data_IF_167328760109
#
_entry.id   IF_167328760109
#
_cell.length_a   1.000
_cell.length_b   1.000
_cell.length_c   1.000
_cell.angle_alpha   90.00
_cell.angle_beta   90.00
_cell.angle_gamma   90.00
#
_symmetry.space_group_name_H-M   'P 1'
#
loop_
_entity.id
_entity.type
_entity.pdbx_description
1 polymer ?
#
# COMPACT_ATOMS: atom_id res chain seq x y z
N UNK A 1 16.71 7.41 10.76
CA UNK A 1 16.66 6.39 12.00
C UNK A 1 15.65 5.21 11.42
N UNK A 2 14.63 5.23 10.61
CA UNK A 2 14.40 3.47 10.82
C UNK A 2 15.00 2.10 10.12
N UNK A 3 15.75 2.92 8.89
CA UNK A 3 16.46 1.82 7.88
C UNK A 3 17.48 1.30 8.54
N UNK A 4 18.01 2.20 9.82
CA UNK A 4 19.38 1.95 10.67
C UNK A 4 18.81 0.95 11.75
N UNK A 5 17.46 1.04 11.96
CA UNK A 5 17.34 0.70 13.38
C UNK A 5 17.33 1.65 14.89
N UNK A 6 17.79 2.36 14.34
CA UNK A 6 17.68 3.51 15.78
C UNK A 6 16.77 4.04 16.69
N UNK A 7 16.02 2.97 17.24
CA UNK A 7 14.68 3.52 18.12
C UNK A 7 14.88 4.08 18.77
N UNK A 8 15.82 4.27 19.22
CA UNK A 8 16.05 5.72 20.17
C UNK A 8 16.03 6.88 19.59
N UNK A 9 16.39 6.85 18.62
CA UNK A 9 16.84 8.27 17.46
C UNK A 9 15.63 8.61 17.02
N UNK A 10 14.57 7.51 16.44
CA UNK A 10 13.13 7.64 16.11
C UNK A 10 12.29 8.14 17.57
N UNK A 11 12.44 7.81 18.53
CA UNK A 11 11.79 8.52 19.93
C UNK A 11 12.12 9.99 20.09
N UNK A 12 13.50 10.37 19.58
CA UNK A 12 14.23 11.59 19.93
C UNK A 12 13.51 12.58 18.88
N UNK A 13 13.64 12.09 17.52
CA UNK A 13 13.02 13.24 16.38
C UNK A 13 11.30 13.19 16.69
N UNK A 14 10.60 12.18 17.01
CA UNK A 14 8.80 12.58 17.59
C UNK A 14 8.71 13.54 18.61
N UNK A 15 9.86 13.31 19.58
CA UNK A 15 9.59 14.29 20.88
C UNK A 15 10.15 15.31 20.41
N UNK A 16 10.67 16.19 19.09
CA UNK A 16 11.22 17.44 18.70
C UNK A 16 10.34 17.83 17.33
N UNK A 17 9.06 17.08 17.40
CA UNK A 17 7.77 17.59 16.27
C UNK A 17 7.81 16.27 14.98
N UNK A 18 9.05 15.24 15.01
CA UNK A 18 8.76 15.04 13.46
C UNK A 18 7.44 14.19 13.47
N UNK A 19 6.76 14.61 12.44
CA UNK A 19 5.09 13.88 12.22
C UNK A 19 5.49 12.59 11.74
N UNK A 20 4.92 11.47 12.99
CA UNK A 20 5.40 9.65 12.13
C UNK A 20 4.76 9.06 11.08
N UNK A 21 3.83 9.54 10.82
CA UNK A 21 2.18 9.58 9.70
C UNK A 21 3.43 9.46 8.24
N UNK A 22 3.86 10.57 8.44
CA UNK A 22 4.85 10.86 6.98
C UNK A 22 5.05 10.18 6.28
N UNK A 23 4.81 10.09 5.22
CA UNK A 23 4.80 8.87 4.23
C UNK A 23 5.65 9.16 2.86
N UNK A 24 6.61 8.59 2.30
CA UNK A 24 7.34 8.99 1.13
C UNK A 24 6.47 9.19 -0.29
N UNK A 25 6.88 9.53 -1.26
CA UNK A 25 5.96 9.26 -2.53
C UNK A 25 5.24 8.17 -3.21
N UNK A 26 5.32 6.98 -1.88
CA UNK A 26 4.61 5.67 -2.65
C UNK A 26 4.16 5.31 -1.51
N UNK A 27 3.89 6.01 -0.55
CA UNK A 27 2.86 5.88 0.79
C UNK A 27 3.62 4.96 1.88
N UNK A 28 4.72 4.79 1.94
CA UNK A 28 6.10 4.52 2.50
C UNK A 28 5.88 5.12 4.14
N UNK A 29 5.67 4.79 5.09
CA UNK A 29 5.94 5.53 6.68
C UNK A 29 7.07 4.58 7.01
N UNK A 30 8.13 5.19 7.75
CA UNK A 30 9.10 4.43 8.85
C UNK A 30 8.46 3.71 9.07
N UNK A 31 7.01 2.72 9.37
CA UNK A 31 7.27 1.48 9.75
C UNK A 31 7.13 0.53 8.52
N UNK A 32 6.67 1.23 7.29
CA UNK A 32 6.96 0.47 6.32
C UNK A 32 9.07 -0.29 6.24
N UNK A 33 9.56 0.86 6.57
CA UNK A 33 11.22 0.33 6.18
C UNK A 33 11.63 -0.11 7.06
N UNK A 34 11.06 -0.09 8.77
CA UNK A 34 10.93 -1.28 9.52
C UNK A 34 10.72 -2.48 9.54
N UNK A 35 9.94 -2.69 9.19
CA UNK A 35 8.84 -3.91 8.56
C UNK A 35 10.04 -4.58 7.44
N UNK A 36 10.57 -4.03 6.19
CA UNK A 36 11.29 -4.24 5.22
C UNK A 36 12.58 -4.95 5.95
N UNK A 37 13.68 -4.15 6.92
CA UNK A 37 14.63 -4.54 7.19
C UNK A 37 14.83 -5.17 8.19
N UNK A 38 13.38 -5.88 9.23
CA UNK A 38 13.33 -6.17 10.29
C UNK A 38 14.05 -5.32 11.64
N UNK A 39 13.31 -4.29 11.98
CA UNK A 39 13.77 -3.06 12.88
C UNK A 39 12.46 -3.68 13.68
N UNK A 40 12.46 -4.51 14.58
CA UNK A 40 11.42 -4.69 15.65
C UNK A 40 11.72 -3.47 16.55
N UNK A 41 13.13 -2.99 17.12
CA UNK A 41 13.13 -1.69 18.07
C UNK A 41 12.74 -0.85 17.47
N UNK A 42 12.52 -0.44 16.55
CA UNK A 42 11.84 0.91 15.28
C UNK A 42 10.35 1.00 15.96
N UNK A 43 9.97 -0.41 15.08
CA UNK A 43 8.49 -0.43 15.16
C UNK A 43 7.79 -0.31 16.77
N UNK A 44 8.19 -1.33 17.77
CA UNK A 44 8.04 -0.91 19.06
C UNK A 44 8.21 0.72 19.77
N UNK A 45 8.81 0.99 18.73
CA UNK A 45 9.50 2.55 19.46
C UNK A 45 7.99 3.34 18.63
N UNK A 46 7.86 3.42 17.39
CA UNK A 46 6.47 3.42 16.94
C UNK A 46 5.42 3.47 17.50
N UNK A 47 4.92 1.97 17.80
CA UNK A 47 3.58 1.94 18.38
C UNK A 47 3.76 2.88 19.68
N UNK A 48 4.73 2.44 20.74
CA UNK A 48 5.15 3.47 21.67
C UNK A 48 4.56 5.07 21.35
N UNK A 49 4.70 5.39 20.76
CA UNK A 49 4.29 6.52 20.29
C UNK A 49 3.14 7.03 19.22
N UNK A 50 2.33 5.99 19.47
CA UNK A 50 0.97 5.95 18.75
C UNK A 50 1.28 6.61 17.22
N UNK A 51 2.15 6.20 16.85
CA UNK A 51 2.23 6.36 14.97
C UNK A 51 1.75 5.03 14.41
N UNK A 52 0.97 5.89 13.73
CA UNK A 52 0.22 4.65 12.64
C UNK A 52 1.31 4.12 11.99
N UNK A 53 0.77 2.76 12.37
CA UNK A 53 1.81 1.42 11.70
C UNK A 53 0.43 0.38 11.14
N UNK A 54 -0.51 0.49 11.20
CA UNK A 54 -1.70 -0.31 10.38
C UNK A 54 -1.96 0.59 8.76
N UNK A 55 -0.95 1.36 8.60
CA UNK A 55 -2.03 2.29 7.70
C UNK A 55 -0.84 1.67 5.89
N UNK A 56 -1.89 1.83 4.99
CA UNK A 56 -1.32 0.53 3.54
C UNK A 56 -0.59 1.90 3.08
N UNK A 57 0.54 1.65 2.01
CA UNK A 57 1.21 1.98 1.05
C UNK A 57 0.30 2.24 -0.31
N UNK A 58 0.58 2.50 -1.24
CA UNK A 58 -0.13 3.54 -2.47
C UNK A 58 -1.26 1.89 -3.43
N UNK A 59 -0.16 0.65 -2.59
CA UNK A 59 -0.86 -0.66 -3.17
C UNK A 59 -1.62 -1.07 -2.05
N UNK A 60 -1.48 -0.75 -1.30
CA UNK A 60 -2.73 -1.68 0.19
C UNK A 60 -1.99 -2.40 0.78
N UNK A 61 -0.55 -2.65 0.74
CA UNK A 61 0.39 -3.28 1.28
C UNK A 61 0.94 -2.67 2.84
N UNK A 62 0.09 -3.19 3.76
CA UNK A 62 0.78 -2.37 5.31
C UNK A 62 2.04 -3.02 5.45
N UNK A 63 2.66 -2.45 6.97
CA UNK A 63 4.30 -2.32 7.18
C UNK A 63 4.03 -4.57 7.69
N UNK A 64 3.42 -5.23 7.78
CA UNK A 64 2.59 -6.36 8.42
C UNK A 64 3.77 -7.08 6.81
N UNK A 65 2.36 -6.64 5.80
CA UNK A 65 2.41 -7.40 4.89
C UNK A 65 4.24 -6.96 4.42
N UNK A 66 4.63 -6.32 4.18
CA UNK A 66 6.24 -5.61 4.17
C UNK A 66 6.88 -7.22 5.11
N UNK A 67 6.63 -6.97 5.76
CA UNK A 67 7.34 -8.05 6.65
C UNK A 67 7.38 -9.21 6.65
N UNK A 68 6.13 -9.90 6.42
CA UNK A 68 5.24 -11.14 5.25
C UNK A 68 5.94 -11.48 4.52
N UNK A 69 6.39 -10.37 2.91
CA UNK A 69 7.06 -10.43 1.81
C UNK A 69 8.71 -10.95 2.35
N UNK A 70 9.21 -10.18 3.32
CA UNK A 70 10.71 -10.24 3.23
C UNK A 70 10.91 -11.18 4.81
N UNK A 71 9.65 -11.98 5.17
CA UNK A 71 10.02 -12.95 6.24
C UNK A 71 10.90 -12.55 7.42
N UNK A 72 9.81 -11.00 7.73
CA UNK A 72 10.53 -10.45 9.51
C UNK A 72 9.78 -11.33 9.67
N UNK A 73 9.95 -12.61 10.83
CA UNK A 73 8.52 -13.46 11.53
C UNK A 73 8.31 -12.08 13.02
N UNK A 74 9.44 -12.04 13.39
CA UNK A 74 9.60 -11.10 15.00
C UNK A 74 8.79 -9.77 14.48
N UNK A 75 8.86 -9.37 13.55
CA UNK A 75 7.95 -7.82 12.71
C UNK A 75 6.73 -8.42 13.09
N UNK A 76 6.49 -9.57 11.69
CA UNK A 76 4.95 -9.92 11.74
C UNK A 76 4.36 -10.15 13.05
N UNK A 77 4.76 -11.00 13.82
CA UNK A 77 4.04 -11.52 14.95
C UNK A 77 3.73 -10.17 16.43
N UNK A 78 4.79 -8.59 15.96
CA UNK A 78 4.84 -7.89 16.49
C UNK A 78 3.61 -6.86 16.19
N UNK A 79 3.66 -6.86 14.58
CA UNK A 79 2.60 -5.81 14.06
C UNK A 79 1.01 -6.67 13.90
N UNK A 80 0.78 -7.74 13.89
CA UNK A 80 0.14 -8.67 14.05
C UNK A 80 -1.12 -7.92 15.31
N UNK A 81 0.06 -7.94 16.46
CA UNK A 81 -0.74 -7.37 17.92
C UNK A 81 -1.14 -5.81 17.27
N UNK A 82 0.18 -4.89 16.71
CA UNK A 82 0.30 -3.30 17.29
C UNK A 82 -1.00 -2.60 16.22
N UNK A 83 -1.36 -3.90 15.14
CA UNK A 83 -2.31 -2.88 14.26
C UNK A 83 -3.68 -2.93 14.81
N UNK A 84 -4.23 -4.26 15.53
CA UNK A 84 -5.12 -4.17 15.92
C UNK A 84 -5.09 -3.29 17.27
N UNK A 85 -4.44 -3.02 17.85
CA UNK A 85 -4.29 -1.81 19.15
C UNK A 85 -4.77 -0.54 18.66
N UNK A 86 -3.97 -0.37 17.30
CA UNK A 86 -4.11 0.86 16.84
C UNK A 86 -5.40 1.18 16.06
N UNK A 87 -5.81 0.05 15.42
CA UNK A 87 -7.38 0.21 14.97
C UNK A 87 -8.79 0.69 16.16
N UNK A 88 -8.89 -0.04 16.94
CA UNK A 88 -8.96 -0.33 18.36
C UNK A 88 -8.99 1.38 18.71
N UNK A 89 -7.66 1.97 19.05
CA UNK A 89 -7.45 3.08 19.36
C UNK A 89 -8.33 4.21 18.46
N UNK A 90 -8.17 3.90 16.87
CA UNK A 90 -8.75 4.96 16.43
C UNK A 90 -10.33 4.91 15.90
N UNK A 91 -10.73 4.06 16.35
CA UNK A 91 -12.36 3.55 16.89
C UNK A 91 -12.72 4.77 17.72
N UNK A 92 -11.91 4.50 18.80
CA UNK A 92 -12.21 4.86 20.20
C UNK A 92 -12.44 6.54 20.02
N UNK A 93 -10.83 6.86 19.12
CA UNK A 93 -10.97 8.58 19.36
C UNK A 93 -12.40 8.89 18.29
N UNK A 94 -12.42 8.38 17.31
CA UNK A 94 -13.82 8.63 16.55
C UNK A 94 -14.82 8.52 17.41
N UNK A 95 -15.41 7.99 18.46
CA UNK A 95 -16.34 7.82 18.81
C UNK A 95 -16.34 8.91 20.26
N UNK A 96 -15.25 9.64 20.21
CA UNK A 96 -15.17 10.74 21.24
C UNK A 96 -14.90 11.76 20.31
N UNK A 97 -14.87 11.99 19.51
CA UNK A 97 -14.84 12.87 18.40
C UNK A 97 -13.31 13.84 18.60
N UNK A 98 -12.18 12.95 18.88
CA UNK A 98 -10.94 13.26 18.63
C UNK A 98 -10.46 12.99 17.29
N UNK A 99 -10.19 13.89 17.15
CA UNK A 99 -9.28 14.46 15.46
C UNK A 99 -7.85 13.84 15.97
N UNK A 100 -7.64 12.29 15.36
CA UNK A 100 -5.98 12.30 15.25
C UNK A 100 -5.35 12.97 13.79
N UNK A 101 -3.87 13.03 14.13
CA UNK A 101 -3.40 13.57 13.60
C UNK A 101 -2.32 12.48 12.92
N UNK A 102 -3.08 11.45 12.34
CA UNK A 102 -2.14 10.10 12.08
C UNK A 102 -2.42 9.83 10.64
N UNK A 103 -2.77 11.64 9.41
CA UNK A 103 -2.87 11.32 8.29
C UNK A 103 -1.70 12.07 7.59
N UNK A 104 -1.92 12.37 6.47
CA UNK A 104 -1.23 13.51 5.78
C UNK A 104 -1.90 14.38 4.49
N UNK A 105 -2.69 14.92 5.43
CA UNK A 105 -4.18 15.02 4.21
C UNK A 105 -3.66 15.79 2.67
N UNK A 106 -2.87 16.58 2.44
CA UNK A 106 -2.27 16.84 1.49
C UNK A 106 -1.49 15.43 0.70
N UNK A 107 -1.37 14.64 1.39
CA UNK A 107 -0.52 13.19 0.77
C UNK A 107 -1.94 12.57 0.17
N UNK A 108 -3.17 12.26 0.95
CA UNK A 108 -4.32 12.13 0.42
C UNK A 108 -4.63 12.17 -0.46
N UNK A 109 -4.42 13.60 -1.18
CA UNK A 109 -5.03 14.29 -2.42
C UNK A 109 -4.01 13.63 -3.60
N UNK A 110 -3.04 13.80 -3.55
CA UNK A 110 -2.03 13.33 -4.30
C UNK A 110 -2.41 11.24 -4.67
N UNK A 111 -2.80 10.93 -3.32
CA UNK A 111 -2.88 9.63 -3.48
C UNK A 111 -3.93 8.80 -5.00
N UNK A 112 -5.46 9.96 -4.37
CA UNK A 112 -6.27 9.94 -5.46
C UNK A 112 -5.99 10.08 -6.75
N UNK A 113 -4.88 11.40 -7.10
CA UNK A 113 -4.65 11.77 -7.97
C UNK A 113 -3.45 10.56 -8.64
N UNK A 114 -2.83 10.11 -7.98
CA UNK A 114 -1.75 8.85 -8.86
C UNK A 114 -3.11 7.83 -8.69
N UNK A 115 -3.85 7.19 -7.92
CA UNK A 115 -4.58 6.36 -8.00
C UNK A 115 -5.49 5.97 -9.62
N UNK A 116 -5.93 7.19 -9.52
CA UNK A 116 -6.64 7.83 -10.91
C UNK A 116 -6.49 7.36 -12.29
N UNK A 117 -4.73 7.83 -12.34
CA UNK A 117 -3.97 7.41 -13.29
C UNK A 117 -3.67 6.14 -13.65
N UNK A 118 -3.69 5.72 -12.53
CA UNK A 118 -2.99 3.91 -12.72
C UNK A 118 -4.11 3.27 -12.92
N UNK A 119 -5.58 3.14 -12.86
CA UNK A 119 -7.13 2.68 -12.83
C UNK A 119 -7.46 3.26 -14.80
N UNK A 120 -7.09 4.22 -15.32
CA UNK A 120 -6.64 4.57 -16.70
C UNK A 120 -5.46 3.91 -17.42
N UNK A 121 -4.32 4.06 -16.95
CA UNK A 121 -3.60 3.04 -17.25
C UNK A 121 -4.14 1.39 -17.39
N UNK A 122 -4.87 0.90 -16.32
CA UNK A 122 -5.04 -0.54 -16.43
C UNK A 122 -6.65 -0.64 -17.44
N UNK A 123 -7.09 0.37 -17.70
CA UNK A 123 -7.98 0.74 -18.44
C UNK A 123 -7.81 0.96 -19.69
N UNK A 124 -6.91 1.03 -20.18
CA UNK A 124 -6.34 1.24 -21.32
C UNK A 124 -5.47 -0.14 -21.99
N UNK A 125 -4.60 -0.20 -20.52
CA UNK A 125 -4.16 -2.08 -21.33
C UNK A 125 -5.32 -2.96 -21.36
N UNK A 126 -6.72 -3.14 -20.66
CA UNK A 126 -7.31 -3.66 -20.53
C UNK A 126 -8.24 -3.41 -22.08
N UNK A 127 -8.61 -2.51 -22.71
CA UNK A 127 -9.20 -2.00 -23.74
C UNK A 127 -8.42 -2.43 -25.07
N UNK A 128 -6.75 -2.34 -25.21
CA UNK A 128 -6.13 -2.33 -25.64
C UNK A 128 -5.88 -4.18 -25.90
N UNK A 129 -6.01 -4.77 -24.68
CA UNK A 129 -5.97 -6.11 -25.08
C UNK A 129 -7.24 -7.11 -25.31
N UNK A 130 -8.49 -6.12 -25.15
CA UNK A 130 -9.59 -6.75 -25.89
C UNK A 130 -9.76 -6.74 -27.46
N UNK A 131 -8.85 -5.34 -27.72
CA UNK A 131 -9.14 -4.72 -28.80
C UNK A 131 -8.51 -5.93 -29.73
N UNK A 132 -7.00 -6.80 -29.63
CA UNK A 132 -5.88 -7.39 -30.03
C UNK A 132 -7.28 -8.98 -29.74
N UNK A 133 -8.18 -9.60 -29.06
CA UNK A 133 -8.76 -10.90 -29.39
C UNK A 133 -9.77 -10.21 -30.00
N UNK A 134 -10.60 -8.90 -30.54
CA UNK A 134 -11.00 -9.09 -31.23
C UNK A 134 -10.83 -9.18 -32.98
N UNK A 135 -9.93 -8.69 -32.71
CA UNK A 135 -9.17 -8.86 -34.32
C UNK A 135 -8.87 -10.05 -34.74
N UNK A 136 -8.51 -11.39 -33.73
CA UNK A 136 -8.33 -12.60 -33.94
C UNK A 136 -9.18 -13.75 -34.22
N UNK A 137 -10.89 -13.41 -33.66
CA UNK A 137 -11.99 -13.33 -34.10
C UNK A 137 -12.39 -13.46 -35.15
N UNK A 138 -11.88 -11.93 -35.95
CA UNK A 138 -12.67 -11.50 -36.94
C UNK A 138 -11.89 -12.33 -38.18
N UNK A 139 -10.55 -12.60 -38.03
CA UNK A 139 -9.67 -13.49 -38.90
C UNK A 139 -10.18 -15.02 -39.07
N UNK A 140 -11.07 -15.28 -38.07
CA UNK A 140 -11.30 -16.81 -37.88
C UNK A 140 -12.29 -16.83 -38.70
N UNK A 141 -13.47 -16.10 -38.88
CA UNK A 141 -14.54 -16.37 -39.52
C UNK A 141 -14.63 -15.76 -40.94
N UNK A 142 -13.55 -14.80 -41.63
CA UNK A 142 -13.38 -14.95 -42.73
C UNK A 142 -13.09 -15.94 -43.69
N UNK A 143 -11.85 -16.51 -42.83
CA UNK A 143 -11.94 -18.07 -43.94
C UNK A 143 -12.53 -18.90 -43.17
N UNK A 144 -13.91 -18.96 -43.37
CA UNK A 144 -14.71 -20.54 -43.25
C UNK A 144 -16.01 -20.15 -43.77
N UNK A 145 -15.86 -19.03 -44.83
CA UNK A 145 -17.25 -18.88 -45.90
C UNK A 145 -15.89 -18.67 -47.12
N UNK A 146 -14.84 -19.22 -48.02
CA UNK A 146 -14.10 -19.45 -49.23
C UNK A 146 -14.12 -21.19 -49.36
N UNK A 147 -14.83 -21.90 -49.03
CA UNK A 147 -14.79 -23.43 -48.80
C UNK A 147 -16.22 -24.01 -49.76
N UNK A 148 -16.98 -23.06 -49.91
CA UNK A 148 -18.16 -23.56 -50.72
C UNK A 148 -18.19 -23.28 -51.84
N UNK A 149 -17.10 -22.81 -52.63
CA UNK A 149 -17.11 -22.47 -54.38
C UNK A 149 -16.47 -23.41 -55.30
N UNK A 150 -16.35 -24.89 -55.10
CA UNK A 150 -15.37 -26.01 -55.56
C UNK A 150 -15.70 -27.06 -55.65
N UNK A 151 -17.41 -27.44 -56.13
CA UNK A 151 -17.35 -28.59 -55.69
C UNK A 151 -18.86 -28.49 -57.00
N UNK A 152 -18.51 -28.25 -58.40
CA UNK A 152 -19.33 -28.91 -60.14
C UNK A 152 -18.46 -30.00 -60.44
#
# INVERSE_FOLDING_TARGET
AAIKGQGEMVRLLVQNGARPCLGTDTGWTAAHFAAEYGKLSVLRALHLLHAPVDKGDLYGHTPKRIAEIYGQTDCVAFLEKAELECAEYRRVAEQNGILLDDTDEEWEEQKERELAKRRETIESENTSAQGVRQCKRDSSHTMRSNKEVQKG
#
